data_IF_286089634048
#
_entry.id   IF_286089634048
#
_cell.length_a   1.000
_cell.length_b   1.000
_cell.length_c   1.000
_cell.angle_alpha   90.00
_cell.angle_beta   90.00
_cell.angle_gamma   90.00
#
_symmetry.space_group_name_H-M   'P 1'
#
loop_
_entity.id
_entity.type
_entity.pdbx_description
1 polymer ?
#
# COMPACT_ATOMS: atom_id res chain seq x y z
N UNK A 1 -2.30 -3.73 3.36
CA UNK A 1 -1.54 -2.65 3.18
C UNK A 1 -1.53 -2.67 1.47
N UNK A 2 -1.49 -1.37 0.45
CA UNK A 2 -1.42 -1.74 -0.62
C UNK A 2 -0.43 -0.75 -1.52
N UNK A 3 0.35 -1.30 -2.27
CA UNK A 3 1.11 -0.18 -2.93
C UNK A 3 0.56 0.24 -4.29
N UNK A 4 0.14 1.03 -4.50
CA UNK A 4 -0.85 1.73 -5.52
C UNK A 4 -0.07 2.46 -6.56
N UNK A 5 1.46 2.82 -6.21
CA UNK A 5 1.89 3.83 -7.19
C UNK A 5 3.50 4.08 -6.78
N UNK A 6 4.28 4.64 -7.58
CA UNK A 6 5.46 4.83 -7.63
C UNK A 6 6.12 5.98 -8.15
N UNK A 7 7.26 6.87 -7.76
CA UNK A 7 7.87 7.97 -8.83
C UNK A 7 9.43 7.66 -8.71
N UNK A 8 9.92 7.38 -9.60
CA UNK A 8 11.54 7.38 -9.76
C UNK A 8 11.97 8.48 -10.56
N UNK A 9 11.03 9.49 -11.10
CA UNK A 9 11.51 10.88 -11.66
C UNK A 9 12.40 11.53 -10.97
N UNK A 10 12.58 11.34 -9.63
CA UNK A 10 12.98 12.35 -9.04
C UNK A 10 12.34 14.16 -9.10
N UNK A 11 11.88 14.45 -9.99
CA UNK A 11 10.89 16.00 -10.45
C UNK A 11 10.41 16.23 -8.89
N UNK A 12 9.70 15.70 -8.15
CA UNK A 12 9.34 15.86 -6.89
C UNK A 12 9.63 15.98 -5.46
N UNK A 13 10.36 14.73 -5.70
CA UNK A 13 11.20 14.35 -4.39
C UNK A 13 12.77 13.51 -5.00
N UNK A 14 13.19 14.15 -3.95
CA UNK A 14 14.73 13.73 -4.23
C UNK A 14 15.38 12.15 -4.00
N UNK A 15 14.47 10.85 -3.65
CA UNK A 15 14.50 9.90 -4.13
C UNK A 15 13.48 9.36 -4.30
N UNK A 16 13.80 8.41 -4.83
CA UNK A 16 12.79 7.02 -5.27
C UNK A 16 11.81 7.29 -4.28
N UNK A 17 10.13 7.03 -4.22
CA UNK A 17 9.28 6.94 -3.64
C UNK A 17 8.16 6.18 -4.13
N UNK A 18 7.51 5.36 -3.11
CA UNK A 18 6.46 4.60 -3.23
C UNK A 18 5.29 5.17 -2.41
N UNK A 19 3.93 4.57 -3.17
CA UNK A 19 2.93 5.42 -2.54
C UNK A 19 1.63 3.84 -1.83
N UNK A 20 1.23 3.79 -0.66
CA UNK A 20 0.87 2.96 0.26
C UNK A 20 -0.63 2.99 0.73
N UNK A 21 -1.54 2.41 0.23
CA UNK A 21 -2.75 2.99 0.55
C UNK A 21 -2.95 1.63 1.84
N UNK A 22 -3.08 2.52 2.77
CA UNK A 22 -3.61 1.85 4.50
C UNK A 22 -5.17 1.71 4.97
N UNK A 23 -5.46 1.03 5.42
CA UNK A 23 -6.98 0.74 6.06
C UNK A 23 -7.33 1.51 7.35
N UNK A 24 -6.23 2.13 8.14
CA UNK A 24 -6.20 3.16 9.03
C UNK A 24 -7.09 4.88 9.22
N UNK A 25 -7.53 4.86 7.91
CA UNK A 25 -8.71 6.22 7.48
C UNK A 25 -7.90 7.33 7.95
N UNK A 26 -8.02 8.63 8.48
CA UNK A 26 -7.72 9.95 8.35
C UNK A 26 -6.43 9.62 9.47
N UNK A 27 -5.52 8.53 9.99
CA UNK A 27 -4.70 8.54 10.84
C UNK A 27 -3.60 9.26 10.38
N UNK A 28 -3.04 8.87 8.93
CA UNK A 28 -2.03 9.41 7.48
C UNK A 28 -2.82 11.07 7.78
N UNK A 29 -1.60 11.62 7.23
CA UNK A 29 -1.63 13.48 6.76
C UNK A 29 -1.31 13.18 5.77
N UNK A 30 -1.56 14.28 4.79
CA UNK A 30 -1.36 14.12 3.66
C UNK A 30 0.57 14.69 3.56
N UNK A 31 1.15 14.30 2.94
CA UNK A 31 2.41 15.72 2.80
C UNK A 31 2.19 16.77 2.51
N UNK A 32 2.65 17.72 3.33
CA UNK A 32 2.22 19.27 3.25
C UNK A 32 2.84 19.77 1.72
N UNK A 33 3.51 18.95 0.98
CA UNK A 33 3.81 19.39 -0.41
C UNK A 33 3.66 18.60 -1.05
N UNK A 34 2.27 18.34 -1.41
CA UNK A 34 1.90 16.97 -2.36
C UNK A 34 2.08 17.53 -3.87
N UNK A 35 2.72 16.90 -4.70
CA UNK A 35 3.12 17.66 -6.36
C UNK A 35 1.44 17.89 -6.71
N UNK A 36 1.45 19.20 -7.36
CA UNK A 36 0.36 19.43 -8.18
C UNK A 36 -0.01 18.44 -9.51
N UNK A 37 1.04 17.92 -9.90
CA UNK A 37 1.33 17.49 -11.15
C UNK A 37 0.32 15.95 -10.66
N UNK A 38 0.50 15.51 -9.51
CA UNK A 38 0.14 14.07 -9.08
C UNK A 38 -1.75 14.06 -9.20
N UNK A 39 -2.17 12.65 -9.12
CA UNK A 39 -3.44 13.29 -8.75
C UNK A 39 -3.87 13.12 -7.41
N UNK A 40 -4.87 13.93 -6.86
CA UNK A 40 -5.28 14.13 -5.34
C UNK A 40 -4.65 13.13 -4.67
N UNK A 41 -3.94 13.16 -3.53
CA UNK A 41 -3.78 12.79 -2.84
C UNK A 41 -4.65 11.87 -2.22
N UNK A 42 -4.58 10.71 -1.81
CA UNK A 42 -6.10 9.45 -1.42
C UNK A 42 -5.77 9.43 0.30
N UNK A 43 -6.59 9.60 1.30
CA UNK A 43 -6.56 9.43 2.13
C UNK A 43 -6.38 8.22 3.20
N UNK A 44 -5.17 8.13 4.28
CA UNK A 44 -4.87 7.16 4.29
C UNK A 44 -3.14 6.81 4.31
N UNK A 45 -3.30 7.26 2.68
CA UNK A 45 -1.31 7.11 1.99
C UNK A 45 -0.81 7.26 2.22
N UNK A 46 0.32 6.44 2.52
CA UNK A 46 2.11 6.66 3.13
C UNK A 46 2.24 7.01 2.22
N UNK A 47 3.24 8.01 2.22
CA UNK A 47 4.61 8.30 1.40
C UNK A 47 5.78 8.00 1.86
N UNK A 48 6.40 6.85 1.47
CA UNK A 48 7.58 6.51 1.67
C UNK A 48 8.79 6.49 0.77
N UNK A 49 9.75 6.02 1.23
CA UNK A 49 11.10 6.07 0.59
C UNK A 49 11.86 4.42 0.23
N UNK A 50 11.90 4.45 -0.98
CA UNK A 50 12.62 2.93 -1.73
C UNK A 50 13.18 2.17 -0.20
N UNK A 51 13.82 2.53 0.65
CA UNK A 51 15.09 1.99 1.74
C UNK A 51 13.72 1.34 2.26
N UNK A 52 12.67 2.32 3.14
CA UNK A 52 11.55 1.81 4.04
C UNK A 52 10.68 0.89 3.07
N UNK A 53 10.57 1.12 2.25
CA UNK A 53 9.04 0.12 1.21
C UNK A 53 10.44 -1.26 1.25
N UNK A 54 11.26 -1.87 0.89
CA UNK A 54 12.29 -2.64 0.58
C UNK A 54 12.02 -3.30 1.67
N UNK A 55 12.21 -3.00 3.22
CA UNK A 55 12.15 -3.82 4.22
C UNK A 55 10.76 -4.82 3.92
N UNK A 56 9.23 -4.18 3.49
CA UNK A 56 8.34 -5.23 3.01
C UNK A 56 8.82 -6.17 2.42
N UNK A 57 9.71 -5.82 1.21
CA UNK A 57 9.63 -6.87 -0.11
C UNK A 57 10.89 -7.85 0.78
N UNK A 58 11.88 -7.60 1.62
CA UNK A 58 12.78 -8.53 1.88
C UNK A 58 12.30 -9.65 3.26
N UNK A 59 11.41 -8.50 3.63
CA UNK A 59 10.69 -9.82 4.57
C UNK A 59 9.82 -11.09 4.28
N UNK A 60 9.61 -11.08 3.17
CA UNK A 60 8.63 -11.83 2.26
C UNK A 60 7.16 -11.97 2.66
N UNK A 61 7.08 -10.15 2.47
CA UNK A 61 5.55 -9.93 3.53
C UNK A 61 5.06 -8.86 2.15
N UNK A 62 5.47 -8.93 0.78
CA UNK A 62 5.23 -8.54 -0.21
C UNK A 62 4.18 -9.38 -1.20
N UNK A 63 3.32 -9.25 -1.08
CA UNK A 63 2.25 -10.34 -2.14
C UNK A 63 1.77 -9.48 -3.22
N UNK A 64 1.11 -10.28 -4.65
CA UNK A 64 1.01 -9.74 -5.74
C UNK A 64 -0.21 -10.37 -6.57
N UNK A 65 -1.50 -10.11 -6.30
CA UNK A 65 -2.74 -10.93 -7.17
C UNK A 65 -3.11 -10.40 -8.31
N UNK A 66 -3.00 -11.27 -9.56
CA UNK A 66 -3.39 -10.85 -11.07
C UNK A 66 -5.08 -11.98 -10.87
N UNK A 67 -5.85 -11.48 -12.20
CA UNK A 67 -6.79 -11.89 -12.75
C UNK A 67 -7.35 -13.27 -11.98
N UNK A 68 -8.65 -11.85 -11.01
CA UNK A 68 -8.98 -12.70 -9.70
C UNK A 68 -10.82 -12.87 -11.08
N UNK A 69 -11.24 -13.96 -10.74
CA UNK A 69 -11.89 -14.16 -11.98
C UNK A 69 -13.09 -14.48 -10.39
N UNK A 70 -13.73 -13.84 -10.34
CA UNK A 70 -15.62 -14.19 -9.93
C UNK A 70 -15.16 -14.50 -8.39
N UNK A 71 -16.99 -14.26 -8.07
CA UNK A 71 -16.97 -15.19 -6.38
C UNK A 71 -17.53 -16.38 -6.70
N UNK A 72 -16.95 -17.62 -5.77
CA UNK A 72 -16.19 -16.82 -4.54
C UNK A 72 -14.80 -16.85 -4.67
N UNK A 73 -13.91 -16.10 -3.93
CA UNK A 73 -12.95 -15.28 -3.63
C UNK A 73 -11.83 -16.51 -3.44
N UNK A 74 -11.02 -17.13 -4.78
CA UNK A 74 -10.32 -18.01 -4.08
C UNK A 74 -9.68 -18.00 -3.09
N UNK A 75 -9.60 -18.78 -2.28
CA UNK A 75 -8.68 -19.36 -0.90
C UNK A 75 -7.33 -18.69 -0.93
N UNK A 76 -7.18 -17.47 -1.44
CA UNK A 76 -5.64 -16.40 -0.48
C UNK A 76 -5.52 -17.64 0.57
N UNK A 77 -4.00 -17.90 0.71
CA UNK A 77 -3.44 -18.35 1.85
C UNK A 77 -3.83 -17.71 2.79
N UNK A 78 -4.92 -18.35 3.88
CA UNK A 78 -4.78 -17.97 5.46
C UNK A 78 -3.92 -17.38 5.94
N UNK A 79 -3.50 -16.06 6.06
CA UNK A 79 -2.95 -15.19 6.55
C UNK A 79 -3.04 -14.76 8.02
N UNK A 80 -3.86 -15.34 8.51
CA UNK A 80 -4.43 -15.02 9.86
C UNK A 80 -5.49 -14.24 9.75
N UNK A 81 -6.36 -14.15 9.07
CA UNK A 81 -7.92 -13.88 8.77
C UNK A 81 -9.15 -14.22 8.97
N UNK A 82 -8.96 -15.58 9.31
CA UNK A 82 -10.26 -16.64 9.74
C UNK A 82 -9.63 -16.64 11.48
N UNK A 83 -9.24 -16.05 12.31
CA UNK A 83 -8.94 -16.08 13.96
C UNK A 83 -10.11 -14.94 14.68
N UNK A 84 -10.60 -14.56 13.64
CA UNK A 84 -11.47 -13.56 14.20
C UNK A 84 -13.22 -13.69 14.46
N UNK A 85 -13.53 -15.15 13.15
CA UNK A 85 -14.95 -14.96 13.09
C UNK A 85 -15.03 -16.58 14.09
N UNK A 86 -14.29 -16.83 15.05
CA UNK A 86 -15.39 -17.43 16.23
C UNK A 86 -14.95 -17.02 17.50
N UNK A 87 -16.23 -16.04 17.77
CA UNK A 87 -16.90 -15.66 18.97
C UNK A 87 -18.31 -16.42 18.88
N UNK A 88 -18.55 -17.12 19.52
CA UNK A 88 -19.73 -17.93 20.23
C UNK A 88 -20.66 -17.79 19.04
#
# INVERSE_FOLDING_TARGET
MATVGMDFTKKFWPFNVFFIVNSWGPWNQAPRDWPKDYPPWVPGMIVTKEDDWEVCVRSEDCYAYGNVDGFPPQKLPDFGAIGLLRHE
#
